data_IF_653885871153
#
_entry.id   IF_653885871153
#
_cell.length_a   1.000
_cell.length_b   1.000
_cell.length_c   1.000
_cell.angle_alpha   90.00
_cell.angle_beta   90.00
_cell.angle_gamma   90.00
#
_symmetry.space_group_name_H-M   'P 1'
#
loop_
_entity.id
_entity.type
_entity.pdbx_description
1 polymer ?
#
# COMPACT_ATOMS: atom_id res chain seq x y z
N UNK A 1 -12.56 -9.23 -4.19
CA UNK A 1 -11.83 -10.26 -3.27
C UNK A 1 -10.54 -9.55 -3.22
N UNK A 2 -10.18 -9.17 -2.01
CA UNK A 2 -8.71 -8.23 -1.50
C UNK A 2 -7.57 -8.74 -1.19
N UNK A 3 -6.72 -8.11 -1.65
CA UNK A 3 -5.50 -8.87 -1.28
C UNK A 3 -4.94 -7.63 -0.73
N UNK A 4 -4.36 -7.49 0.61
CA UNK A 4 -4.00 -6.60 1.38
C UNK A 4 -2.27 -6.55 1.62
N UNK A 5 -1.69 -5.58 1.09
CA UNK A 5 -0.35 -5.96 0.65
C UNK A 5 -0.04 -4.36 1.89
N UNK A 6 0.81 -5.12 2.88
CA UNK A 6 1.79 -3.98 3.82
C UNK A 6 3.08 -4.35 3.62
N UNK A 7 4.00 -2.76 3.61
CA UNK A 7 5.06 -2.63 3.95
C UNK A 7 5.36 -2.88 5.47
N UNK A 8 6.03 -3.66 6.04
CA UNK A 8 6.09 -3.96 7.42
C UNK A 8 7.15 -2.96 7.75
N UNK A 9 6.87 -2.05 8.60
CA UNK A 9 7.90 -0.77 9.16
C UNK A 9 8.88 -1.60 9.67
N UNK A 10 9.59 -2.38 9.87
CA UNK A 10 10.51 -3.13 10.34
C UNK A 10 11.60 -1.24 11.24
N UNK A 11 10.92 -1.87 12.57
CA UNK A 11 11.56 -0.52 13.87
C UNK A 11 12.86 -0.78 13.90
N UNK A 12 13.57 0.22 12.58
CA UNK A 12 15.00 0.43 12.94
C UNK A 12 14.88 0.37 14.36
N UNK A 13 15.85 -0.10 15.29
CA UNK A 13 16.47 -0.19 16.51
C UNK A 13 18.03 0.52 16.09
N UNK A 14 17.93 2.20 17.12
CA UNK A 14 18.59 3.10 17.06
C UNK A 14 20.29 2.97 17.17
N UNK A 15 20.75 2.68 16.26
CA UNK A 15 22.17 2.85 17.43
C UNK A 15 22.27 4.28 17.96
N UNK A 16 22.33 3.76 19.21
CA UNK A 16 23.30 4.81 20.18
C UNK A 16 24.55 5.06 19.77
N UNK A 17 24.51 6.20 19.16
CA UNK A 17 26.07 7.13 18.75
C UNK A 17 26.19 8.24 19.88
N UNK A 18 26.74 7.85 20.66
CA UNK A 18 27.67 8.75 21.94
C UNK A 18 28.13 10.22 20.93
N UNK A 19 27.88 11.31 22.13
CA UNK A 19 27.96 12.04 21.72
C UNK A 19 29.82 12.71 21.55
N UNK A 20 29.94 12.85 20.37
CA UNK A 20 31.31 13.49 20.22
C UNK A 20 31.12 14.56 19.90
N UNK A 21 31.57 16.16 20.94
CA UNK A 21 31.96 16.90 20.73
C UNK A 21 32.99 17.62 19.97
N UNK A 22 32.66 18.02 18.34
CA UNK A 22 34.05 18.46 17.74
C UNK A 22 34.30 20.05 18.14
N UNK A 23 34.93 20.48 18.61
CA UNK A 23 35.40 21.90 18.71
C UNK A 23 35.85 22.47 17.38
N UNK A 24 34.81 24.04 16.98
CA UNK A 24 35.75 24.23 16.08
C UNK A 24 36.66 24.90 16.28
N UNK A 25 37.71 25.00 15.43
CA UNK A 25 38.80 25.43 15.18
C UNK A 25 39.00 26.71 13.87
N UNK A 26 38.59 27.81 14.23
CA UNK A 26 38.88 28.84 13.72
C UNK A 26 41.05 29.13 13.05
N UNK A 27 41.42 28.63 11.82
CA UNK A 27 42.56 29.40 11.23
C UNK A 27 42.42 30.35 10.06
N UNK A 28 42.59 31.18 9.66
CA UNK A 28 44.09 32.11 10.18
C UNK A 28 44.47 32.38 8.64
N UNK A 29 44.19 33.34 8.20
CA UNK A 29 44.67 33.71 6.53
C UNK A 29 46.24 33.98 6.81
N UNK A 30 46.84 33.48 6.04
CA UNK A 30 48.70 33.85 5.66
C UNK A 30 49.03 33.55 4.13
N UNK A 31 49.27 34.31 3.20
CA UNK A 31 49.59 34.87 2.02
C UNK A 31 51.06 34.21 1.90
N UNK A 32 50.72 33.81 0.19
CA UNK A 32 51.74 33.12 -0.64
C UNK A 32 52.85 33.32 -1.22
N UNK A 33 53.62 32.38 -1.57
CA UNK A 33 54.73 33.16 -2.90
C UNK A 33 54.34 32.32 -4.31
N UNK A 34 55.42 32.63 -5.10
CA UNK A 34 55.25 31.91 -6.11
C UNK A 34 56.66 31.23 -6.39
N UNK A 35 56.41 29.63 -7.04
CA UNK A 35 57.81 28.92 -6.39
C UNK A 35 57.10 27.63 -7.37
N UNK A 36 57.40 27.54 -8.70
CA UNK A 36 57.27 26.64 -9.75
C UNK A 36 57.98 25.42 -9.30
N UNK A 37 57.20 24.28 -9.04
CA UNK A 37 57.79 22.40 -8.73
C UNK A 37 56.95 21.49 -9.02
N UNK A 38 56.82 21.23 -10.31
CA UNK A 38 56.26 19.72 -10.61
C UNK A 38 56.15 18.92 -9.16
N UNK A 39 54.93 18.17 -8.63
CA UNK A 39 55.22 17.03 -7.64
C UNK A 39 53.67 16.31 -8.31
N UNK A 40 54.04 15.21 -8.50
CA UNK A 40 53.48 13.75 -8.79
C UNK A 40 52.24 13.52 -8.06
N UNK A 41 51.20 13.64 -8.71
CA UNK A 41 50.17 12.27 -8.49
C UNK A 41 49.40 11.82 -6.80
N UNK A 42 48.36 12.29 -6.99
CA UNK A 42 47.00 11.13 -6.11
C UNK A 42 47.18 11.30 -5.04
N UNK A 43 45.58 11.25 -4.30
CA UNK A 43 44.69 10.65 -4.55
C UNK A 43 43.56 11.21 -4.24
N UNK A 44 42.66 11.32 -5.74
CA UNK A 44 41.09 11.24 -5.86
C UNK A 44 40.37 10.07 -5.21
N UNK A 45 40.43 9.98 -4.01
CA UNK A 45 39.44 9.02 -3.45
C UNK A 45 39.36 8.62 -1.78
N UNK A 46 37.87 9.08 -2.09
CA UNK A 46 37.28 8.90 -0.44
C UNK A 46 35.82 9.54 -0.90
N UNK A 47 35.36 9.67 -1.78
CA UNK A 47 33.73 9.47 -1.84
C UNK A 47 32.65 8.69 -2.33
N UNK A 48 32.89 7.28 -1.44
CA UNK A 48 32.16 6.34 -2.17
C UNK A 48 31.27 4.91 -1.45
N UNK A 49 31.44 5.91 0.42
CA UNK A 49 31.40 4.79 1.51
C UNK A 49 29.77 5.27 1.46
N UNK A 50 28.48 5.99 1.11
CA UNK A 50 27.34 6.00 1.71
C UNK A 50 26.54 5.95 0.26
N UNK A 51 26.36 5.20 -0.70
CA UNK A 51 25.53 4.01 -1.10
C UNK A 51 24.61 3.38 -0.02
N UNK A 52 23.73 4.32 0.29
CA UNK A 52 22.74 3.38 1.06
C UNK A 52 21.82 2.34 0.49
N UNK A 53 22.34 1.07 0.33
CA UNK A 53 21.42 0.38 -0.01
C UNK A 53 20.29 0.21 0.44
N UNK A 54 19.26 0.97 -0.28
CA UNK A 54 17.58 1.05 0.03
C UNK A 54 17.43 -0.54 -0.33
N UNK A 55 17.28 -1.30 1.17
CA UNK A 55 16.58 -2.41 1.46
C UNK A 55 14.71 -2.32 0.81
N UNK A 56 15.12 -2.93 -0.15
CA UNK A 56 13.62 -2.79 -1.14
C UNK A 56 12.80 -3.56 -0.11
N UNK A 57 11.81 -3.15 0.56
CA UNK A 57 10.69 -3.26 1.59
C UNK A 57 10.34 -4.73 1.14
N UNK A 58 10.30 -6.00 1.43
CA UNK A 58 9.31 -6.99 0.79
C UNK A 58 7.95 -6.64 1.25
N UNK A 59 6.90 -6.31 0.50
CA UNK A 59 5.07 -6.26 0.35
C UNK A 59 5.06 -7.69 0.88
N UNK A 60 4.28 -7.62 2.17
CA UNK A 60 3.63 -9.01 2.94
C UNK A 60 2.51 -8.88 2.58
N UNK A 61 1.42 -9.71 2.21
CA UNK A 61 0.46 -10.16 2.44
C UNK A 61 -0.31 -10.01 3.11
N UNK A 62 -0.97 -9.29 4.30
CA UNK A 62 -1.78 -9.65 5.34
C UNK A 62 -3.02 -10.55 5.11
N UNK A 63 -3.42 -9.91 4.34
CA UNK A 63 -5.22 -10.55 4.29
C UNK A 63 -5.30 -10.96 3.00
N UNK A 64 -6.08 -12.12 2.32
CA UNK A 64 -6.56 -12.44 1.14
C UNK A 64 -7.75 -13.49 1.25
N UNK A 65 -8.49 -13.30 0.62
CA UNK A 65 -9.53 -14.48 -0.19
C UNK A 65 -9.59 -14.41 -1.35
N UNK A 66 -8.10 -14.34 -2.04
CA UNK A 66 -8.26 -14.65 -3.42
C UNK A 66 -8.59 -16.64 -3.92
N UNK A 67 -8.01 -17.44 -3.12
CA UNK A 67 -7.99 -18.50 -3.48
C UNK A 67 -10.19 -19.51 -3.39
N UNK A 68 -10.70 -18.34 -2.31
CA UNK A 68 -12.28 -18.96 -1.94
C UNK A 68 -12.94 -18.82 -3.41
N UNK A 69 -13.83 -19.86 -3.91
CA UNK A 69 -13.82 -19.90 -5.33
C UNK A 69 -14.89 -19.23 -5.13
N UNK A 70 -15.23 -18.88 -7.24
CA UNK A 70 -16.30 -18.00 -7.89
C UNK A 70 -17.41 -17.88 -6.90
N UNK A 71 -18.05 -18.93 -6.30
CA UNK A 71 -19.30 -19.32 -6.25
C UNK A 71 -19.66 -17.54 -4.95
N UNK A 72 -19.22 -16.80 -4.78
CA UNK A 72 -19.95 -15.76 -4.48
C UNK A 72 -19.37 -14.38 -5.00
N UNK A 73 -19.58 -14.70 -6.45
CA UNK A 73 -19.06 -13.59 -7.60
C UNK A 73 -20.41 -12.22 -7.58
N UNK A 74 -19.62 -11.07 -6.98
CA UNK A 74 -21.02 -9.87 -7.35
C UNK A 74 -20.55 -9.05 -8.49
N UNK A 75 -21.76 -8.82 -9.46
CA UNK A 75 -21.70 -8.15 -10.51
C UNK A 75 -21.99 -6.59 -10.40
N UNK A 76 -20.83 -5.73 -10.67
CA UNK A 76 -20.93 -4.23 -10.60
C UNK A 76 -20.88 -3.82 -12.22
N UNK A 77 -21.37 -2.68 -12.54
CA UNK A 77 -21.52 -2.30 -13.82
C UNK A 77 -22.84 -1.79 -14.18
N UNK A 78 -23.93 -1.54 -13.59
CA UNK A 78 -25.13 -0.65 -13.23
C UNK A 78 -24.19 0.52 -12.37
N UNK A 79 -24.60 1.70 -12.77
CA UNK A 79 -24.33 2.75 -11.98
C UNK A 79 -25.16 2.81 -10.79
N UNK A 80 -26.33 1.81 -10.39
CA UNK A 80 -27.24 1.98 -8.88
C UNK A 80 -26.55 0.64 -8.45
N UNK A 81 -26.24 -0.29 -8.95
CA UNK A 81 -26.00 -1.61 -8.34
C UNK A 81 -24.81 -2.01 -7.94
N UNK A 82 -23.88 -1.47 -8.79
CA UNK A 82 -22.36 -1.26 -9.18
C UNK A 82 -21.03 -0.95 -7.77
N UNK A 83 -21.64 -0.92 -6.44
CA UNK A 83 -20.94 -0.56 -5.08
C UNK A 83 -21.14 -2.01 -4.72
N UNK A 84 -19.54 -2.46 -4.41
CA UNK A 84 -19.04 -3.60 -3.48
C UNK A 84 -18.48 -3.34 -2.28
N UNK A 85 -18.93 -3.69 -0.77
CA UNK A 85 -18.13 -3.11 0.01
C UNK A 85 -17.60 -4.59 0.46
N UNK A 86 -16.44 -4.83 1.00
CA UNK A 86 -15.80 -5.74 1.83
C UNK A 86 -14.83 -5.16 3.21
N UNK A 87 -15.10 -5.55 4.52
CA UNK A 87 -14.80 -5.16 5.12
C UNK A 87 -14.00 -6.27 5.95
N UNK A 88 -12.88 -5.85 7.03
CA UNK A 88 -11.65 -6.00 6.94
C UNK A 88 -11.38 -5.58 8.28
N UNK A 89 -10.71 -6.30 9.51
CA UNK A 89 -10.23 -5.55 10.70
C UNK A 89 -8.67 -5.91 10.89
N UNK A 90 -8.06 -4.63 10.88
CA UNK A 90 -6.64 -4.83 11.15
C UNK A 90 -6.02 -5.38 12.28
N UNK A 91 -5.00 -5.84 12.27
CA UNK A 91 -4.31 -6.77 13.42
C UNK A 91 -3.57 -5.50 14.91
N UNK A 92 -3.06 -6.29 15.85
CA UNK A 92 -2.94 -5.52 16.96
C UNK A 92 -1.29 -4.77 16.64
N UNK A 93 -0.82 -4.34 15.54
CA UNK A 93 0.44 -3.74 15.86
C UNK A 93 0.29 -2.67 16.61
N UNK A 94 0.92 -1.89 17.33
CA UNK A 94 0.86 -0.36 18.20
C UNK A 94 1.11 0.90 16.90
N UNK A 95 1.89 0.27 15.93
CA UNK A 95 2.40 1.36 14.82
C UNK A 95 1.06 1.61 14.29
N UNK A 96 0.28 0.44 13.75
CA UNK A 96 -0.43 0.51 12.58
C UNK A 96 0.44 -0.30 11.56
N UNK A 97 -0.20 -0.28 10.09
CA UNK A 97 0.26 -0.79 9.14
C UNK A 97 0.40 0.53 7.93
N UNK A 98 0.93 0.45 6.85
CA UNK A 98 1.04 1.21 5.57
C UNK A 98 0.91 0.09 4.49
N UNK A 99 -0.47 0.23 4.46
CA UNK A 99 -1.16 0.04 2.87
C UNK A 99 -0.65 0.55 1.66
N UNK A 100 0.02 -0.42 1.02
CA UNK A 100 0.73 -0.08 -0.27
C UNK A 100 -0.40 -0.33 -1.67
N UNK A 101 -1.52 -1.55 -1.36
CA UNK A 101 -1.80 -2.31 -2.57
C UNK A 101 -2.98 -2.87 -2.02
N UNK A 102 -4.41 -2.78 -2.64
CA UNK A 102 -4.95 -3.75 -2.76
C UNK A 102 -5.79 -4.52 -3.80
N UNK A 103 -5.36 -5.61 -4.17
CA UNK A 103 -5.77 -6.28 -5.22
C UNK A 103 -7.19 -6.99 -5.05
N UNK A 104 -7.37 -6.65 -6.16
CA UNK A 104 -9.01 -6.92 -6.78
C UNK A 104 -8.86 -8.17 -7.78
N UNK A 105 -9.35 -9.57 -7.67
CA UNK A 105 -10.01 -10.29 -8.71
C UNK A 105 -11.06 -10.10 -9.29
N UNK A 106 -11.00 -9.73 -10.72
CA UNK A 106 -12.44 -9.51 -11.55
C UNK A 106 -12.19 -10.84 -12.37
N UNK A 107 -13.56 -11.84 -12.34
CA UNK A 107 -13.95 -12.96 -12.66
C UNK A 107 -13.94 -12.61 -14.43
N UNK A 108 -14.84 -11.87 -14.50
CA UNK A 108 -15.38 -11.14 -16.13
C UNK A 108 -15.36 -10.19 -16.03
N UNK A 109 -14.28 -9.48 -17.29
CA UNK A 109 -14.33 -8.28 -17.53
C UNK A 109 -14.62 -7.84 -19.27
N UNK A 110 -16.12 -7.66 -19.56
CA UNK A 110 -16.97 -7.49 -20.66
C UNK A 110 -15.88 -5.71 -21.00
N UNK A 111 -15.53 -5.46 -20.30
CA UNK A 111 -15.29 -3.96 -20.41
C UNK A 111 -14.76 -3.04 -21.56
N UNK A 112 -15.88 -2.54 -22.07
CA UNK A 112 -15.60 -1.33 -23.25
C UNK A 112 -14.79 -0.64 -22.76
N UNK A 113 -13.96 0.58 -23.55
CA UNK A 113 -12.84 1.77 -22.70
C UNK A 113 -13.42 2.40 -21.98
N UNK A 114 -14.66 2.89 -21.84
CA UNK A 114 -15.24 3.71 -21.64
C UNK A 114 -15.76 3.62 -20.40
N UNK A 115 -15.50 2.06 -19.38
CA UNK A 115 -15.75 1.97 -18.14
C UNK A 115 -14.63 1.84 -17.02
N UNK A 116 -14.89 2.14 -15.84
CA UNK A 116 -13.95 2.35 -15.00
C UNK A 116 -14.56 1.76 -13.54
N UNK A 117 -13.21 1.23 -12.46
CA UNK A 117 -13.73 0.97 -11.64
C UNK A 117 -12.96 1.93 -10.39
N UNK A 118 -13.50 2.49 -9.61
CA UNK A 118 -12.87 2.84 -8.17
C UNK A 118 -12.78 2.15 -7.14
N UNK A 119 -11.56 2.25 -6.39
CA UNK A 119 -10.93 1.34 -5.17
C UNK A 119 -10.91 2.46 -4.54
N UNK A 120 -11.58 2.51 -2.75
CA UNK A 120 -11.39 3.40 -2.03
C UNK A 120 -12.07 2.44 -0.81
N UNK A 121 -10.47 2.70 0.06
CA UNK A 121 -10.88 1.94 1.79
C UNK A 121 -11.23 2.91 2.35
N UNK A 122 -12.52 2.71 3.31
CA UNK A 122 -12.84 3.76 4.55
C UNK A 122 -12.81 2.96 5.66
N UNK A 123 -12.89 3.96 6.81
CA UNK A 123 -12.47 3.44 8.08
C UNK A 123 -14.58 3.43 9.29
N UNK A 124 -14.44 2.81 9.50
CA UNK A 124 -15.86 2.55 9.71
C UNK A 124 -15.97 2.34 11.20
N UNK A 125 -17.05 2.51 12.40
CA UNK A 125 -16.84 2.71 13.84
C UNK A 125 -18.52 1.70 14.07
N UNK A 126 -19.11 1.70 13.05
CA UNK A 126 -20.80 1.45 13.52
C UNK A 126 -20.77 -0.19 13.26
N UNK A 127 -22.02 -0.75 13.83
CA UNK A 127 -22.67 -2.02 13.39
C UNK A 127 -23.37 -1.45 12.18
N UNK A 128 -23.76 -0.27 11.92
CA UNK A 128 -24.48 -0.28 10.68
C UNK A 128 -24.33 -0.56 9.50
N UNK A 129 -25.10 -1.70 8.52
CA UNK A 129 -24.32 -2.13 7.64
C UNK A 129 -24.19 -1.40 6.41
N UNK A 130 -24.94 0.01 6.23
CA UNK A 130 -24.81 1.10 5.70
C UNK A 130 -24.13 2.91 5.64
N UNK A 131 -23.16 2.70 6.56
CA UNK A 131 -22.62 3.77 6.52
C UNK A 131 -20.97 3.44 5.77
N UNK A 132 -20.52 4.26 4.60
CA UNK A 132 -19.16 4.16 4.44
C UNK A 132 -18.21 4.62 5.36
N UNK A 133 -18.80 5.13 6.32
CA UNK A 133 -17.90 5.78 7.16
C UNK A 133 -16.55 7.01 6.76
N UNK A 134 -15.57 7.02 7.19
CA UNK A 134 -14.64 8.02 6.85
C UNK A 134 -13.83 7.44 5.67
N UNK A 135 -13.84 8.41 4.79
CA UNK A 135 -13.00 8.19 3.33
C UNK A 135 -10.84 7.87 3.58
N UNK A 136 -10.48 7.15 3.60
CA UNK A 136 -9.12 6.71 4.17
C UNK A 136 -8.22 7.27 3.26
N UNK A 137 -8.04 6.49 1.88
CA UNK A 137 -7.72 6.62 0.41
C UNK A 137 -8.66 6.32 -0.43
N UNK A 138 -8.08 6.47 -1.96
CA UNK A 138 -9.07 6.30 -3.12
C UNK A 138 -7.79 5.83 -3.73
N UNK A 139 -7.57 4.41 -4.46
CA UNK A 139 -6.37 3.79 -5.04
C UNK A 139 -6.06 4.01 -6.78
N UNK A 140 -5.51 4.40 -6.68
CA UNK A 140 -4.96 4.54 -8.48
C UNK A 140 -5.19 3.03 -9.13
N UNK A 141 -6.37 2.72 -10.23
CA UNK A 141 -6.67 1.67 -10.73
C UNK A 141 -5.56 1.41 -11.86
N UNK A 142 -4.83 0.09 -12.00
CA UNK A 142 -3.70 -0.09 -13.02
C UNK A 142 -4.15 0.02 -14.40
N UNK A 143 -3.01 0.71 -15.18
CA UNK A 143 -3.46 0.89 -16.37
C UNK A 143 -4.30 -0.15 -17.80
N UNK A 144 -4.11 -1.22 -17.00
CA UNK A 144 -5.14 -2.37 -17.82
C UNK A 144 -5.45 -3.06 -16.74
N UNK A 145 -6.77 -3.61 -16.65
CA UNK A 145 -7.73 -4.32 -15.89
C UNK A 145 -7.36 -6.10 -16.56
N UNK A 146 -7.24 -7.56 -15.81
CA UNK A 146 -6.79 -7.89 -16.77
C UNK A 146 -7.97 -9.42 -15.95
N UNK A 147 -8.83 -9.83 -16.97
CA UNK A 147 -10.17 -10.81 -16.44
C UNK A 147 -9.12 -12.79 -15.65
N UNK A 148 -9.67 -12.93 -14.97
CA UNK A 148 -9.18 -13.99 -14.54
C UNK A 148 -7.96 -14.06 -13.83
N UNK A 149 -7.98 -12.36 -13.23
CA UNK A 149 -6.17 -12.35 -12.20
C UNK A 149 -6.67 -11.22 -11.52
N UNK A 150 -5.83 -11.05 -10.05
CA UNK A 150 -5.91 -10.13 -9.46
C UNK A 150 -5.12 -8.83 -9.87
N UNK A 151 -5.76 -7.52 -9.60
CA UNK A 151 -5.40 -6.52 -10.52
C UNK A 151 -5.68 -5.83 -8.93
N UNK A 152 -3.90 -5.42 -8.91
CA UNK A 152 -3.50 -4.70 -7.83
C UNK A 152 -4.19 -3.05 -8.31
N UNK A 153 -4.99 -2.44 -7.11
CA UNK A 153 -4.62 -1.30 -6.88
C UNK A 153 -3.88 -0.42 -6.08
N UNK A 154 -3.22 0.39 -6.35
CA UNK A 154 -2.04 1.32 -5.69
C UNK A 154 -2.78 2.27 -4.49
N UNK A 155 -2.38 1.93 -3.45
CA UNK A 155 -2.48 3.30 -2.51
C UNK A 155 -1.83 4.73 -2.64
N UNK A 156 -2.30 5.59 -2.39
CA UNK A 156 -1.27 7.09 -2.31
C UNK A 156 -0.37 6.72 -0.94
N UNK A 157 0.60 7.33 -1.30
CA UNK A 157 1.91 7.12 -0.38
C UNK A 157 1.72 7.41 1.08
N UNK A 158 2.28 6.73 1.83
CA UNK A 158 1.75 6.97 4.01
C UNK A 158 0.07 6.78 3.73
N UNK A 159 -0.29 5.80 3.07
CA UNK A 159 -1.63 5.52 3.80
C UNK A 159 -1.76 4.74 4.69
N UNK A 160 -2.16 5.17 5.93
CA UNK A 160 -2.23 4.35 7.14
C UNK A 160 -3.32 3.81 7.85
N UNK A 161 -3.31 2.11 7.98
CA UNK A 161 -3.94 1.80 8.48
C UNK A 161 -3.89 1.58 10.42
N UNK A 162 -5.31 2.16 11.48
CA UNK A 162 -4.80 1.93 12.64
C UNK A 162 -4.74 0.45 13.53
N UNK A 163 -4.17 0.40 14.32
CA UNK A 163 -4.46 -1.42 14.93
C UNK A 163 -6.00 -1.59 15.29
N UNK A 164 -6.05 -2.43 15.37
CA UNK A 164 -7.17 -3.10 15.97
C UNK A 164 -8.32 -2.14 15.39
N UNK A 165 -8.86 -2.03 13.84
CA UNK A 165 -9.58 -1.01 13.64
C UNK A 165 -10.36 -1.31 12.48
N UNK A 166 -11.61 -1.00 11.81
CA UNK A 166 -12.75 -1.99 11.38
C UNK A 166 -12.33 -0.89 10.13
N UNK A 167 -12.06 -1.31 9.19
CA UNK A 167 -12.38 -0.64 7.53
C UNK A 167 -13.46 -1.97 6.54
N UNK A 168 -13.49 -0.97 5.39
CA UNK A 168 -13.85 -1.33 4.66
C UNK A 168 -13.05 -0.86 2.77
N UNK A 169 -13.15 -1.88 1.56
CA UNK A 169 -12.69 -1.55 0.80
C UNK A 169 -14.10 -1.71 0.09
N UNK A 170 -14.39 -0.45 -0.66
CA UNK A 170 -15.44 0.28 -1.45
C UNK A 170 -14.74 -0.03 -2.82
N UNK A 171 -16.07 -0.65 -3.95
CA UNK A 171 -15.34 -0.62 -5.07
C UNK A 171 -16.80 -0.63 -5.58
N UNK A 172 -16.52 1.08 -6.67
CA UNK A 172 -17.17 1.21 -7.63
C UNK A 172 -17.17 0.65 -8.81
N UNK A 173 -18.11 -0.01 -9.48
CA UNK A 173 -17.86 -0.23 -11.30
C UNK A 173 -18.75 0.81 -11.99
N UNK A 174 -18.45 1.57 -12.74
CA UNK A 174 -18.88 2.13 -13.92
C UNK A 174 -19.28 1.22 -15.11
N UNK A 175 -20.45 0.63 -15.66
CA UNK A 175 -20.06 0.07 -16.89
C UNK A 175 -21.27 0.39 -17.49
N UNK A 176 -21.59 -0.12 -18.67
CA UNK A 176 -22.58 0.36 -20.14
C UNK A 176 -23.30 -1.11 -19.94
N UNK A 177 -23.18 -2.27 -19.13
CA UNK A 177 -24.05 -3.22 -18.16
C UNK A 177 -24.23 -4.00 -17.58
N UNK A 178 -25.02 -4.76 -17.13
CA UNK A 178 -25.32 -4.72 -15.55
C UNK A 178 -23.99 -5.99 -15.21
N UNK A 179 -23.15 -6.56 -16.21
CA UNK A 179 -22.32 -7.75 -15.82
C UNK A 179 -21.32 -7.23 -16.08
N UNK A 180 -20.67 -6.22 -16.30
CA UNK A 180 -19.13 -5.85 -17.08
C UNK A 180 -18.32 -5.93 -15.78
N UNK A 181 -18.41 -6.15 -14.74
CA UNK A 181 -17.21 -6.67 -13.79
C UNK A 181 -18.23 -7.63 -12.85
N UNK A 182 -17.39 -8.63 -12.84
CA UNK A 182 -17.81 -9.86 -11.94
C UNK A 182 -16.26 -9.75 -10.56
N UNK A 183 -16.75 -9.44 -9.83
CA UNK A 183 -15.77 -9.66 -8.05
C UNK A 183 -16.47 -10.45 -7.69
N UNK A 184 -15.38 -11.30 -6.88
CA UNK A 184 -15.68 -12.30 -6.01
C UNK A 184 -15.95 -11.65 -4.69
N UNK A 185 -16.48 -12.19 -3.92
CA UNK A 185 -16.60 -11.39 -2.65
C UNK A 185 -16.58 -12.45 -1.09
N UNK A 186 -16.29 -12.91 -0.25
CA UNK A 186 -16.46 -13.68 1.05
C UNK A 186 -17.76 -12.92 1.50
N UNK A 187 -18.68 -14.20 1.93
CA UNK A 187 -19.77 -14.23 2.33
C UNK A 187 -19.63 -14.59 3.87
N UNK A 188 -18.44 -15.48 4.11
CA UNK A 188 -18.39 -16.02 5.48
C UNK A 188 -16.83 -15.29 6.15
N UNK A 189 -17.46 -14.75 7.46
CA UNK A 189 -16.68 -14.36 8.57
C UNK A 189 -15.88 -14.89 8.85
N UNK A 190 -15.51 -16.22 8.75
CA UNK A 190 -14.57 -17.16 9.19
C UNK A 190 -13.13 -17.54 8.39
N UNK A 191 -12.75 -15.79 7.58
CA UNK A 191 -11.58 -15.83 6.63
C UNK A 191 -10.81 -15.15 8.10
N UNK A 192 -9.90 -16.29 7.60
CA UNK A 192 -8.92 -15.59 8.66
C UNK A 192 -7.01 -14.97 7.70
N UNK A 193 -6.61 -13.81 8.18
CA UNK A 193 -5.93 -13.45 7.67
C UNK A 193 -4.55 -13.63 8.39
N UNK A 194 -3.32 -12.61 8.56
CA UNK A 194 -1.79 -12.60 9.35
C UNK A 194 -3.02 -12.59 10.49
N UNK A 195 -1.97 -13.36 11.40
CA UNK A 195 -1.85 -12.83 13.14
C UNK A 195 -2.80 -11.87 13.49
N UNK A 196 -3.97 -11.44 13.88
CA UNK A 196 -4.93 -10.63 14.49
C UNK A 196 -5.70 -10.21 13.69
N UNK A 197 -5.81 -10.46 12.08
CA UNK A 197 -6.77 -9.89 10.94
C UNK A 197 -7.85 -10.87 10.56
N UNK A 198 -9.17 -10.27 10.52
CA UNK A 198 -10.16 -10.48 10.00
C UNK A 198 -10.73 -10.40 8.65
N UNK A 199 -11.12 -10.73 8.04
CA UNK A 199 -12.33 -10.74 6.89
C UNK A 199 -13.91 -10.78 7.45
N UNK A 200 -14.44 -9.81 7.27
CA UNK A 200 -15.86 -9.66 7.73
C UNK A 200 -16.63 -10.18 6.19
N UNK A 201 -18.07 -10.04 6.02
CA UNK A 201 -18.90 -10.91 5.00
C UNK A 201 -18.78 -9.10 4.76
N UNK A 202 -19.41 -9.12 2.85
CA UNK A 202 -19.50 -8.14 1.79
C UNK A 202 -20.65 -7.64 2.49
#
# INVERSE_FOLDING_TARGET
>A
MSVFRSGLCEGGGRPRASPVAAALRTFGFGAAPPGAGLVLALPAALALLFASATAAQAQTTLVSNAGEGRDNAINAGNSASGRIAQRFTTGSNTTGYDLSSVGIHIHEDNSSSSETITVSVHRFDSSETNNLGELVATFSTPSRLNEGAVNDFTAPSNTRLLPNTRYLVNIVGVGNHTHDFQIGVTNSDAETGAAGWLIENA
#
